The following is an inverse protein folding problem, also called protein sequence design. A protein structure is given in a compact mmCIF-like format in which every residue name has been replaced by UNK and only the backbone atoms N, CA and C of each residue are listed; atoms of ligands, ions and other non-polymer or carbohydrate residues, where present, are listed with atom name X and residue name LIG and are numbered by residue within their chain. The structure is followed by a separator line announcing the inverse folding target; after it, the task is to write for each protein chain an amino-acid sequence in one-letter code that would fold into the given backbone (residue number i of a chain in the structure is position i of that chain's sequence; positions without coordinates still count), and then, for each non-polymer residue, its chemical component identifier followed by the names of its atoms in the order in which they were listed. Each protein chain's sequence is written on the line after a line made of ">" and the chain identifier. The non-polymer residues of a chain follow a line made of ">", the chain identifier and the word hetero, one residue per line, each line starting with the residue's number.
data_IF_028992889130
#
_entry.id   IF_028992889130
#
_cell.length_a   1.000
_cell.length_b   1.000
_cell.length_c   1.000
_cell.angle_alpha   90.00
_cell.angle_beta   90.00
_cell.angle_gamma   90.00
#
_symmetry.space_group_name_H-M   'P 1'
#
loop_
_entity.id
_entity.type
_entity.pdbx_description
1 polymer ?
#
# COMPACT_ATOMS: atom_id res chain seq x y z
N UNK A 1 28.25 13.93 34.17
CA UNK A 1 28.16 13.87 32.43
C UNK A 1 27.70 12.42 32.87
N UNK A 2 27.66 11.40 33.56
CA UNK A 2 26.71 10.13 32.94
C UNK A 2 25.10 10.42 32.91
N UNK A 3 24.43 11.05 33.77
CA UNK A 3 22.93 11.58 33.92
C UNK A 3 22.49 12.61 32.96
N UNK A 4 23.54 13.60 31.87
CA UNK A 4 23.64 14.19 30.91
C UNK A 4 22.79 12.88 29.84
N UNK A 5 23.88 12.49 29.70
CA UNK A 5 23.66 11.15 28.11
C UNK A 5 23.24 10.21 28.63
N UNK A 6 22.32 9.68 29.70
CA UNK A 6 20.94 9.25 29.85
C UNK A 6 20.35 10.01 29.57
N UNK A 7 20.17 11.07 29.94
CA UNK A 7 18.81 12.00 29.51
C UNK A 7 18.17 12.56 27.66
N UNK A 8 19.34 12.37 27.47
CA UNK A 8 19.86 12.54 25.83
C UNK A 8 19.50 11.40 25.40
N UNK A 9 19.82 10.02 25.88
CA UNK A 9 19.54 9.13 24.95
C UNK A 9 17.97 8.62 25.18
N UNK A 10 17.53 9.24 26.19
CA UNK A 10 16.33 8.54 26.46
C UNK A 10 14.85 9.82 25.44
N UNK A 11 15.69 10.94 25.85
CA UNK A 11 14.87 11.84 24.68
C UNK A 11 14.89 11.70 23.04
N UNK A 12 16.15 10.56 22.77
CA UNK A 12 16.86 10.62 21.24
C UNK A 12 15.63 8.83 21.17
N UNK A 13 15.25 8.11 22.14
CA UNK A 13 14.47 6.73 22.30
C UNK A 13 12.93 7.41 21.68
N UNK A 14 12.41 8.62 22.62
CA UNK A 14 11.31 8.95 22.67
C UNK A 14 10.83 9.55 21.18
N UNK A 15 11.71 9.99 20.82
CA UNK A 15 11.37 10.66 19.46
C UNK A 15 11.31 10.01 18.49
N UNK A 16 12.71 9.14 18.01
CA UNK A 16 12.13 7.55 17.62
C UNK A 16 10.93 7.39 17.59
N UNK A 17 10.26 6.53 18.82
CA UNK A 17 8.98 6.25 18.70
C UNK A 17 7.83 7.14 18.28
N UNK A 18 7.68 8.18 18.26
CA UNK A 18 6.74 9.13 17.60
C UNK A 18 6.77 8.98 16.26
N UNK A 19 7.99 9.36 15.56
CA UNK A 19 8.27 8.98 14.13
C UNK A 19 8.55 7.96 13.36
N UNK A 20 8.27 6.65 14.29
CA UNK A 20 7.60 5.22 13.42
C UNK A 20 6.13 4.71 14.02
N UNK A 21 5.63 5.55 14.51
CA UNK A 21 4.03 5.49 15.05
C UNK A 21 3.14 6.57 14.12
N UNK A 22 3.90 7.45 13.39
CA UNK A 22 3.15 8.52 12.37
C UNK A 22 2.27 7.86 11.15
N UNK A 23 3.23 6.14 10.89
CA UNK A 23 2.86 5.80 9.42
C UNK A 23 1.57 5.18 9.31
N UNK A 24 0.83 5.01 10.25
CA UNK A 24 -0.31 4.48 10.11
C UNK A 24 -1.93 5.35 10.40
N UNK A 25 -1.59 6.35 8.89
CA UNK A 25 -2.87 6.99 8.54
C UNK A 25 -4.21 6.29 8.22
N UNK A 26 -4.95 5.65 9.00
CA UNK A 26 -6.52 4.84 8.52
C UNK A 26 -7.08 6.28 7.43
N UNK A 27 -6.96 6.25 6.25
CA UNK A 27 -7.76 6.97 5.37
C UNK A 27 -8.70 6.49 4.70
N UNK A 28 -9.64 7.10 5.32
CA UNK A 28 -11.70 6.73 4.67
C UNK A 28 -11.55 6.17 2.66
N UNK A 29 -12.13 4.99 2.69
CA UNK A 29 -11.79 5.31 0.75
C UNK A 29 -12.30 6.07 -0.10
N UNK A 30 -13.29 6.96 0.54
CA UNK A 30 -13.52 7.68 -0.66
C UNK A 30 -12.39 9.37 -0.41
N UNK A 31 -11.43 9.54 0.56
CA UNK A 31 -10.36 10.24 0.82
C UNK A 31 -8.96 9.91 -0.39
N UNK A 32 -9.39 8.78 -0.86
CA UNK A 32 -7.94 8.10 -1.72
C UNK A 32 -8.38 8.69 -3.26
N UNK A 33 -9.31 9.29 -3.56
CA UNK A 33 -9.64 9.81 -4.87
C UNK A 33 -8.58 10.02 -6.13
N UNK A 34 -7.56 10.83 -5.27
CA UNK A 34 -6.40 11.64 -5.62
C UNK A 34 -5.12 10.55 -6.02
N UNK A 35 -5.90 9.42 -5.41
CA UNK A 35 -4.53 8.03 -5.73
C UNK A 35 -4.92 7.19 -6.83
N UNK A 36 -6.35 7.36 -7.60
CA UNK A 36 -6.92 6.90 -8.35
C UNK A 36 -7.33 6.88 -9.62
N UNK A 37 -6.31 8.09 -10.30
CA UNK A 37 -6.61 8.90 -11.45
C UNK A 37 -6.49 7.81 -12.42
N UNK A 38 -6.71 7.75 -13.71
CA UNK A 38 -6.99 7.00 -14.86
C UNK A 38 -6.01 6.81 -15.39
N UNK A 39 -4.80 7.70 -15.43
CA UNK A 39 -3.68 7.40 -15.69
C UNK A 39 -2.87 6.64 -15.05
N UNK A 40 -3.03 6.40 -13.77
CA UNK A 40 -2.10 5.21 -13.08
C UNK A 40 -2.27 4.40 -12.96
N UNK A 41 -3.57 3.81 -14.38
CA UNK A 41 -4.21 2.31 -14.21
C UNK A 41 -3.20 1.85 -15.37
N UNK A 42 -2.30 0.53 -14.71
CA UNK A 42 -1.76 -0.32 -15.84
C UNK A 42 -1.79 -0.97 -16.92
N UNK A 43 -3.07 -1.08 -16.77
CA UNK A 43 -3.87 -1.88 -17.90
C UNK A 43 -4.98 -0.97 -18.85
N UNK A 44 -4.74 -0.94 -20.30
CA UNK A 44 -6.01 0.09 -20.86
C UNK A 44 -7.34 -0.81 -21.02
N UNK A 45 -7.64 -2.12 -20.75
CA UNK A 45 -8.80 -3.36 -20.83
C UNK A 45 -8.44 -3.40 -19.94
N UNK A 46 -9.67 -3.55 -18.48
CA UNK A 46 -9.44 -4.56 -17.94
C UNK A 46 -10.09 -5.60 -17.83
N UNK A 47 -10.76 -6.35 -19.33
CA UNK A 47 -11.35 -7.07 -19.77
C UNK A 47 -10.64 -8.31 -20.30
N UNK A 48 -9.42 -7.66 -20.99
CA UNK A 48 -8.46 -8.52 -21.67
C UNK A 48 -7.74 -8.96 -20.53
N UNK A 49 -7.22 -8.07 -19.26
CA UNK A 49 -6.01 -8.62 -18.01
C UNK A 49 -7.22 -10.04 -17.88
N UNK A 50 -8.64 -9.53 -16.77
CA UNK A 50 -9.01 -10.58 -16.62
C UNK A 50 -9.27 -12.06 -17.31
N UNK A 51 -9.66 -11.60 -18.39
CA UNK A 51 -9.38 -13.31 -19.84
C UNK A 51 -8.09 -13.93 -19.49
N UNK A 52 -6.59 -13.27 -19.59
CA UNK A 52 -5.74 -13.37 -19.88
C UNK A 52 -4.77 -14.05 -18.48
N UNK A 53 -5.34 -13.22 -17.61
CA UNK A 53 -4.81 -13.46 -15.71
C UNK A 53 -6.11 -15.51 -15.90
N UNK A 54 -7.19 -15.04 -15.65
CA UNK A 54 -7.76 -16.48 -15.84
C UNK A 54 -7.33 -17.53 -16.72
N UNK A 55 -6.79 -16.89 -17.76
CA UNK A 55 -6.32 -18.38 -18.74
C UNK A 55 -4.63 -18.73 -18.04
N UNK A 56 -3.94 -17.55 -17.59
CA UNK A 56 -3.10 -18.12 -17.02
C UNK A 56 -3.23 -19.01 -15.86
N UNK A 57 -3.52 -18.61 -15.11
CA UNK A 57 -3.76 -19.17 -13.62
C UNK A 57 -4.58 -20.95 -13.91
N UNK A 58 -5.37 -21.29 -14.99
CA UNK A 58 -5.79 -22.11 -15.31
C UNK A 58 -4.65 -23.29 -16.00
N UNK A 59 -3.82 -22.65 -16.88
CA UNK A 59 -2.50 -23.25 -17.03
C UNK A 59 -1.61 -23.75 -16.32
N UNK A 60 -1.12 -23.09 -15.17
CA UNK A 60 -0.20 -23.07 -14.52
C UNK A 60 -1.07 -23.93 -12.95
N UNK A 61 -2.38 -23.93 -12.69
CA UNK A 61 -2.76 -24.63 -11.95
C UNK A 61 -2.75 -23.57 -10.29
N UNK A 62 -2.18 -22.14 -10.73
CA UNK A 62 -2.40 -21.45 -9.53
C UNK A 62 -3.02 -20.21 -9.56
N UNK A 63 -3.32 -19.57 -8.71
CA UNK A 63 -4.24 -18.80 -8.04
C UNK A 63 -4.03 -17.21 -7.60
N UNK A 64 -4.24 -16.03 -8.02
CA UNK A 64 -4.06 -14.79 -6.76
C UNK A 64 -2.63 -14.25 -7.29
N UNK A 65 -1.98 -14.65 -8.46
CA UNK A 65 -0.56 -14.00 -8.93
C UNK A 65 -0.42 -13.36 -9.56
N UNK A 66 -1.70 -12.71 -9.86
CA UNK A 66 -1.91 -11.38 -10.91
C UNK A 66 -1.89 -10.33 -9.56
N UNK A 67 -0.94 -9.35 -9.43
CA UNK A 67 -1.14 -8.31 -8.59
C UNK A 67 -2.57 -8.30 -8.34
N UNK A 68 -2.52 -7.53 -7.06
CA UNK A 68 -3.53 -6.60 -6.52
C UNK A 68 -3.81 -5.75 -7.57
N UNK A 69 -4.72 -5.58 -7.80
CA UNK A 69 -5.85 -4.83 -8.42
C UNK A 69 -5.74 -3.47 -8.12
N UNK A 70 -4.77 -2.66 -8.00
CA UNK A 70 -4.20 -1.28 -7.73
C UNK A 70 -4.72 -0.19 -8.33
N UNK A 71 -5.64 0.08 -8.78
CA UNK A 71 -6.16 1.48 -10.04
C UNK A 71 -7.76 1.60 -9.42
N UNK A 72 -8.46 2.29 -8.63
CA UNK A 72 -9.62 2.72 -9.15
C UNK A 72 -10.23 2.82 -7.44
N UNK A 73 -11.27 3.28 -6.88
CA UNK A 73 -11.45 3.79 -5.67
C UNK A 73 -12.20 2.11 -5.04
N UNK A 74 -12.37 1.32 -5.64
CA UNK A 74 -12.33 0.07 -4.99
C UNK A 74 -14.03 -0.43 -5.38
N UNK A 75 -15.07 0.88 -5.54
CA UNK A 75 -16.48 0.82 -5.58
C UNK A 75 -16.82 -0.17 -6.79
N UNK A 76 -16.66 -1.39 -6.85
CA UNK A 76 -18.23 -1.97 -7.48
C UNK A 76 -19.37 -1.65 -6.69
#
# INVERSE_FOLDING_TARGET
>A
MTVTLTRALVLAAAAAATIAAGGCATVQPWQRGRLADTCMVFDADSGQVAYMTHWQEAREASAGGYGVQSGGCGCK
#
